data_IF_486586320076
#
_entry.id   IF_486586320076
#
_cell.length_a   1.000
_cell.length_b   1.000
_cell.length_c   1.000
_cell.angle_alpha   90.00
_cell.angle_beta   90.00
_cell.angle_gamma   90.00
#
_symmetry.space_group_name_H-M   'P 1'
#
loop_
_entity.id
_entity.type
_entity.pdbx_description
1 polymer ?
#
# COMPACT_ATOMS: atom_id res chain seq x y z
N UNK A 1 30.49 -11.93 19.09
CA UNK A 1 29.38 -12.06 18.98
C UNK A 1 28.24 -11.59 18.98
N UNK A 2 27.43 -11.28 18.33
CA UNK A 2 26.57 -10.68 18.13
C UNK A 2 25.60 -11.06 17.55
N UNK A 3 24.60 -11.83 17.89
CA UNK A 3 23.50 -12.96 17.21
C UNK A 3 22.57 -11.55 16.16
N UNK A 4 22.82 -12.09 14.98
CA UNK A 4 22.48 -10.89 13.67
C UNK A 4 20.74 -11.71 13.71
N UNK A 5 19.98 -11.58 14.85
CA UNK A 5 18.62 -12.37 14.78
C UNK A 5 17.75 -11.30 14.52
N UNK A 6 18.09 -10.59 13.90
CA UNK A 6 16.78 -9.47 12.95
C UNK A 6 16.22 -10.41 12.06
N UNK A 7 16.61 -11.34 11.27
CA UNK A 7 15.76 -12.39 10.33
C UNK A 7 14.29 -13.26 11.22
N UNK A 8 14.35 -13.36 12.66
CA UNK A 8 13.46 -13.92 12.87
C UNK A 8 12.84 -13.04 13.99
N UNK A 9 11.59 -12.29 13.47
CA UNK A 9 10.51 -11.65 14.44
C UNK A 9 9.42 -11.37 13.35
N UNK A 10 8.34 -11.47 13.12
CA UNK A 10 7.10 -11.02 13.31
C UNK A 10 6.86 -11.08 11.60
N UNK A 11 5.26 -11.78 11.65
CA UNK A 11 4.96 -11.06 9.89
C UNK A 11 4.18 -10.21 9.95
N UNK A 12 4.26 -8.98 11.07
CA UNK A 12 4.08 -7.73 10.37
C UNK A 12 4.74 -6.86 9.80
N UNK A 13 3.44 -6.20 8.84
CA UNK A 13 3.77 -5.22 7.80
C UNK A 13 4.07 -3.99 8.44
N UNK A 14 4.59 -2.75 7.86
CA UNK A 14 4.96 -2.09 7.99
C UNK A 14 4.03 -0.69 8.67
N UNK A 15 2.70 -1.18 8.19
CA UNK A 15 1.50 -0.23 9.01
C UNK A 15 0.59 -0.87 10.68
N UNK A 16 1.36 -2.46 10.72
CA UNK A 16 1.10 -2.88 12.22
C UNK A 16 2.46 -2.60 13.00
N UNK A 17 3.64 -2.48 11.81
CA UNK A 17 4.67 -1.96 13.13
C UNK A 17 4.78 -0.64 13.78
N UNK A 18 3.63 0.64 12.72
CA UNK A 18 3.38 1.72 13.19
C UNK A 18 2.48 1.59 14.30
N UNK A 19 1.37 0.93 14.17
CA UNK A 19 0.16 0.82 15.25
C UNK A 19 0.82 0.42 16.79
N UNK A 20 2.00 -1.28 16.42
CA UNK A 20 2.81 -1.19 17.56
C UNK A 20 3.44 -0.48 18.18
N UNK A 21 3.94 0.55 17.00
CA UNK A 21 5.01 1.44 18.02
C UNK A 21 4.52 3.05 18.54
N UNK A 22 2.51 2.66 18.22
CA UNK A 22 1.98 3.71 18.76
C UNK A 22 2.07 5.28 17.92
N UNK A 23 2.95 5.10 16.53
CA UNK A 23 2.42 5.77 15.01
C UNK A 23 4.40 5.91 15.16
N UNK A 24 4.53 7.09 14.11
CA UNK A 24 6.19 6.94 13.48
C UNK A 24 7.63 6.96 14.60
N UNK A 25 8.66 7.27 13.65
CA UNK A 25 9.88 7.11 15.59
C UNK A 25 10.52 5.73 15.40
N UNK A 26 10.33 4.77 15.02
CA UNK A 26 10.80 3.49 14.91
C UNK A 26 11.63 3.27 13.54
N UNK A 27 12.59 2.32 13.87
CA UNK A 27 13.82 2.09 12.69
C UNK A 27 13.24 0.90 11.98
N UNK A 28 13.52 0.32 10.66
CA UNK A 28 13.56 -0.34 9.49
C UNK A 28 14.83 -0.86 9.37
N UNK A 29 14.99 -2.03 8.73
CA UNK A 29 15.61 -2.18 7.26
C UNK A 29 15.16 -2.84 6.32
N UNK A 30 15.34 -2.70 5.24
CA UNK A 30 14.83 -3.74 4.07
C UNK A 30 15.73 -4.95 3.98
N UNK A 31 15.39 -6.03 3.83
CA UNK A 31 15.81 -7.44 3.81
C UNK A 31 17.07 -7.29 2.33
N UNK A 32 16.55 -6.87 1.81
CA UNK A 32 17.92 -6.58 0.61
C UNK A 32 18.85 -5.43 0.13
N UNK A 33 18.68 -4.47 1.44
CA UNK A 33 19.12 -3.65 1.74
C UNK A 33 20.22 -3.83 2.70
N UNK A 34 21.79 -3.96 2.08
CA UNK A 34 22.54 -4.30 3.02
C UNK A 34 23.68 -3.46 4.42
N UNK A 35 23.68 -2.18 3.23
CA UNK A 35 24.16 -0.95 4.11
C UNK A 35 23.04 0.43 4.45
N UNK A 36 22.14 0.21 4.70
CA UNK A 36 21.38 1.32 5.26
C UNK A 36 20.59 0.25 6.14
N UNK A 37 19.71 1.42 7.17
CA UNK A 37 18.79 1.14 7.33
C UNK A 37 17.86 2.57 7.69
N UNK A 38 16.54 2.82 8.20
CA UNK A 38 15.39 3.79 7.62
C UNK A 38 14.69 4.17 9.37
N UNK A 39 14.55 5.67 9.00
CA UNK A 39 13.42 5.49 10.51
C UNK A 39 12.18 6.26 9.43
N UNK A 40 11.06 5.52 10.09
CA UNK A 40 9.69 5.95 9.96
C UNK A 40 9.59 7.65 10.60
N UNK A 41 9.31 8.33 9.40
CA UNK A 41 8.58 9.79 10.08
C UNK A 41 7.62 10.30 9.91
N UNK A 42 6.94 9.47 9.31
CA UNK A 42 5.62 10.04 9.02
C UNK A 42 4.40 9.01 8.40
N UNK A 43 3.76 8.96 8.80
CA UNK A 43 2.47 8.12 8.22
C UNK A 43 1.11 8.86 8.22
N UNK A 44 0.85 8.93 7.11
CA UNK A 44 -1.30 9.19 6.40
C UNK A 44 -2.21 8.38 7.65
N UNK A 45 -3.37 8.36 7.39
CA UNK A 45 -4.34 8.46 8.16
C UNK A 45 -4.64 7.17 7.75
N UNK A 46 -5.11 6.15 8.67
CA UNK A 46 -5.24 4.47 8.72
C UNK A 46 -6.73 5.18 8.42
N UNK A 47 -7.80 4.72 7.51
CA UNK A 47 -8.96 4.62 7.54
C UNK A 47 -9.64 3.82 7.39
N UNK A 48 -9.32 2.36 7.55
CA UNK A 48 -9.98 0.98 7.18
C UNK A 48 -9.25 0.33 8.66
N UNK A 49 -9.77 -0.94 8.78
CA UNK A 49 -9.60 -2.01 9.86
C UNK A 49 -7.61 -2.54 9.07
N UNK A 50 -7.21 -3.34 10.00
CA UNK A 50 -5.97 -4.26 9.74
C UNK A 50 -6.42 -4.93 8.56
N UNK A 51 -5.10 -5.47 8.18
CA UNK A 51 -3.39 -4.96 8.15
C UNK A 51 -3.38 -4.42 7.71
N UNK A 52 -3.25 -3.74 6.31
CA UNK A 52 -3.20 -2.64 5.48
C UNK A 52 -3.97 -1.95 5.91
N UNK A 53 -4.91 -1.25 6.52
CA UNK A 53 -5.20 0.14 7.12
C UNK A 53 -5.71 1.39 6.15
N UNK A 54 -6.47 0.68 4.97
CA UNK A 54 -6.55 2.01 4.06
C UNK A 54 -5.47 2.16 2.93
N UNK A 55 -4.14 1.47 3.06
CA UNK A 55 -2.80 1.31 2.84
C UNK A 55 -2.23 3.31 2.75
N UNK A 56 -2.64 3.45 3.73
CA UNK A 56 -1.83 5.10 3.98
C UNK A 56 -0.60 5.43 3.23
N UNK A 57 0.02 6.17 2.76
CA UNK A 57 1.40 6.88 2.52
C UNK A 57 2.16 6.82 4.05
N UNK A 58 3.60 6.57 4.07
CA UNK A 58 4.60 6.32 4.55
C UNK A 58 5.47 7.18 4.47
N UNK A 59 6.28 7.96 5.38
CA UNK A 59 7.49 8.85 4.90
C UNK A 59 8.88 7.59 5.62
N UNK A 60 9.81 7.98 5.56
CA UNK A 60 11.01 7.75 5.53
C UNK A 60 12.23 7.99 5.83
N UNK A 61 13.24 8.74 6.57
CA UNK A 61 14.48 8.86 6.56
C UNK A 61 15.48 7.94 6.38
N UNK A 62 16.05 7.89 5.46
CA UNK A 62 17.24 6.67 5.04
C UNK A 62 18.49 7.19 5.34
N UNK A 63 19.45 6.29 5.64
CA UNK A 63 20.46 6.63 6.46
C UNK A 63 21.36 5.44 6.04
N UNK A 64 22.86 5.77 6.26
CA UNK A 64 23.40 4.83 6.15
C UNK A 64 24.07 3.62 7.51
N UNK A 65 24.39 3.03 7.87
CA UNK A 65 24.82 2.41 9.25
C UNK A 65 25.58 3.15 9.96
N UNK A 66 26.34 3.92 9.73
CA UNK A 66 27.01 5.01 10.59
C UNK A 66 26.71 6.41 10.28
N UNK A 67 24.81 6.59 10.76
CA UNK A 67 24.44 7.49 10.99
C UNK A 67 23.81 8.30 9.47
N UNK A 68 24.98 8.60 8.67
CA UNK A 68 24.98 9.96 6.82
C UNK A 68 23.39 9.67 6.38
N UNK A 69 23.04 10.80 6.41
CA UNK A 69 21.39 10.87 5.58
C UNK A 69 21.77 10.37 4.51
N UNK A 70 20.91 9.70 3.55
CA UNK A 70 21.02 9.42 2.55
C UNK A 70 19.93 9.87 1.66
N UNK A 71 18.94 9.66 1.85
CA UNK A 71 17.62 10.31 1.54
C UNK A 71 16.52 10.71 2.64
N UNK A 72 16.23 11.63 2.25
CA UNK A 72 15.10 12.59 3.59
C UNK A 72 13.55 12.38 2.52
N UNK A 73 12.46 12.27 3.80
CA UNK A 73 10.81 12.16 3.39
C UNK A 73 11.00 11.00 1.86
N UNK A 74 11.79 9.87 2.28
CA UNK A 74 11.29 8.93 1.01
C UNK A 74 10.05 8.19 1.36
N UNK A 75 9.37 7.66 0.24
CA UNK A 75 8.47 6.79 0.35
C UNK A 75 8.62 5.78 0.38
N UNK A 76 7.72 5.41 1.54
CA UNK A 76 8.46 3.71 1.84
C UNK A 76 7.38 2.78 1.02
N UNK A 77 8.47 1.94 0.16
CA UNK A 77 7.37 0.98 -0.68
C UNK A 77 6.43 -0.04 -0.27
N UNK A 78 5.66 -0.21 -0.15
CA UNK A 78 4.43 -0.75 1.12
C UNK A 78 3.76 -1.74 0.31
N UNK A 79 3.95 -2.23 -1.11
CA UNK A 79 2.87 -3.23 -1.54
C UNK A 79 3.86 -4.47 -1.03
N UNK A 80 3.22 -5.62 -0.32
CA UNK A 80 3.95 -6.88 -0.14
C UNK A 80 4.86 -6.87 1.13
N UNK A 81 4.22 -6.40 2.17
CA UNK A 81 5.58 -6.07 2.99
C UNK A 81 6.18 -7.06 4.05
N UNK A 82 5.28 -7.94 4.23
CA UNK A 82 5.60 -8.63 5.22
C UNK A 82 6.69 -9.82 5.69
N UNK A 83 7.77 -10.11 4.25
CA UNK A 83 8.99 -10.44 4.22
C UNK A 83 10.16 -9.12 3.57
N UNK A 84 9.98 -7.85 3.15
CA UNK A 84 10.95 -6.65 2.98
C UNK A 84 10.89 -6.11 4.21
N UNK A 85 10.43 -5.83 5.01
CA UNK A 85 10.73 -4.16 5.69
C UNK A 85 11.02 -5.67 7.27
N UNK A 86 12.10 -5.17 8.18
CA UNK A 86 12.18 -5.77 9.66
C UNK A 86 12.05 -4.46 10.11
N UNK A 87 11.26 -4.21 11.69
CA UNK A 87 12.05 -3.48 12.69
C UNK A 87 13.33 -3.87 13.37
N UNK A 88 13.91 -2.84 13.63
CA UNK A 88 15.12 -2.92 14.28
C UNK A 88 15.28 -1.92 15.75
N UNK A 89 16.01 -2.16 16.35
CA UNK A 89 16.47 -1.14 17.55
C UNK A 89 16.84 -0.63 16.84
N UNK A 90 17.27 0.87 17.71
CA UNK A 90 17.48 2.18 17.10
C UNK A 90 18.94 2.05 16.83
N UNK A 91 19.85 2.48 15.46
CA UNK A 91 21.36 2.41 15.77
C UNK A 91 21.59 3.34 16.78
N UNK A 92 22.68 3.01 17.27
CA UNK A 92 23.74 3.00 18.62
C UNK A 92 24.01 5.26 18.20
N UNK A 93 24.12 5.70 16.72
CA UNK A 93 24.45 6.66 16.75
C UNK A 93 22.94 7.54 16.74
N UNK A 94 21.63 6.95 16.66
CA UNK A 94 20.62 7.76 16.66
C UNK A 94 20.36 8.73 17.95
N UNK A 95 20.75 8.54 19.02
CA UNK A 95 20.16 8.97 20.03
C UNK A 95 21.41 9.68 20.53
N UNK A 96 22.41 10.27 19.38
CA UNK A 96 23.50 11.55 19.52
C UNK A 96 23.43 12.42 18.17
N UNK A 97 22.65 12.17 17.11
CA UNK A 97 22.83 12.57 15.80
C UNK A 97 21.78 13.06 15.68
N UNK A 98 22.18 14.34 14.78
CA UNK A 98 20.65 15.65 14.28
C UNK A 98 19.79 14.52 13.61
N UNK A 99 18.50 14.05 14.21
CA UNK A 99 17.54 13.92 13.44
C UNK A 99 16.69 13.87 13.46
N UNK A 100 15.75 14.07 12.23
CA UNK A 100 14.55 14.84 11.75
C UNK A 100 13.58 14.94 13.03
N UNK A 101 12.99 16.00 13.50
CA UNK A 101 11.77 16.26 14.19
C UNK A 101 10.86 15.52 13.89
N UNK A 102 9.87 14.36 14.23
CA UNK A 102 8.23 14.05 13.97
C UNK A 102 7.31 15.10 13.61
N UNK A 103 7.54 16.41 14.38
CA UNK A 103 6.44 17.49 14.02
C UNK A 103 7.21 18.37 12.86
N UNK A 104 8.02 18.21 12.56
CA UNK A 104 8.80 19.00 10.94
C UNK A 104 7.28 19.06 9.94
N UNK A 105 7.32 20.02 9.20
CA UNK A 105 5.77 20.37 8.95
C UNK A 105 6.20 19.83 7.15
N UNK A 106 7.05 19.29 6.86
CA UNK A 106 8.10 18.87 5.39
C UNK A 106 7.72 17.26 5.60
N UNK A 107 7.06 17.01 6.75
CA UNK A 107 6.55 15.51 6.69
C UNK A 107 5.09 15.35 6.18
N UNK A 108 4.49 16.57 6.87
CA UNK A 108 3.00 16.52 6.60
C UNK A 108 2.86 17.00 4.54
N UNK A 109 3.74 17.85 4.41
CA UNK A 109 3.78 18.53 2.69
C UNK A 109 4.14 16.83 2.16
N UNK A 110 5.11 16.53 2.70
CA UNK A 110 5.33 14.82 1.91
C UNK A 110 4.21 13.86 1.51
N UNK A 111 3.57 13.66 3.10
CA UNK A 111 2.48 13.11 2.70
C UNK A 111 1.33 13.42 1.68
N UNK A 112 0.90 14.64 1.84
CA UNK A 112 0.16 15.15 1.06
C UNK A 112 0.53 15.17 -0.57
N UNK A 113 1.82 14.90 -0.75
CA UNK A 113 2.23 15.21 -2.08
C UNK A 113 2.13 13.47 -2.47
N UNK A 114 2.21 12.93 -1.71
CA UNK A 114 1.94 10.97 -1.83
C UNK A 114 0.83 11.02 -2.17
N UNK A 115 0.16 11.33 -1.46
CA UNK A 115 -1.38 10.89 -1.67
C UNK A 115 -2.42 11.78 -3.09
N UNK A 116 -1.62 12.78 -3.39
CA UNK A 116 -2.09 13.89 -4.37
C UNK A 116 -1.29 12.58 -5.30
N UNK A 117 -0.41 12.07 -5.87
CA UNK A 117 -0.04 11.46 -6.66
C UNK A 117 -0.53 10.00 -6.79
N UNK A 118 -0.88 9.49 -5.44
CA UNK A 118 -1.58 8.62 -5.37
C UNK A 118 -2.94 8.86 -5.97
N UNK A 119 -3.50 9.73 -5.85
CA UNK A 119 -4.66 10.00 -6.17
C UNK A 119 -4.90 10.36 -7.92
N UNK A 120 -4.08 10.81 -8.56
CA UNK A 120 -3.80 11.19 -9.71
C UNK A 120 -3.24 9.57 -10.46
N UNK A 121 -2.81 8.77 -9.49
CA UNK A 121 -2.43 7.62 -10.26
C UNK A 121 -4.04 6.59 -10.35
N UNK A 122 -4.79 7.12 -9.73
CA UNK A 122 -5.97 6.27 -9.30
C UNK A 122 -7.34 6.63 -9.94
N UNK A 123 -6.88 7.98 -10.44
CA UNK A 123 -8.02 8.89 -11.11
C UNK A 123 -7.99 8.02 -12.57
N UNK A 124 -7.36 7.42 -12.98
CA UNK A 124 -7.47 6.55 -14.17
C UNK A 124 -8.42 5.28 -14.12
N UNK A 125 -9.09 4.94 -13.21
CA UNK A 125 -9.13 3.83 -12.56
C UNK A 125 -10.75 4.07 -11.94
N UNK A 126 -11.24 5.39 -11.49
CA UNK A 126 -12.67 5.80 -11.24
C UNK A 126 -12.71 7.13 -12.07
N UNK A 127 -13.23 6.89 -13.23
CA UNK A 127 -14.08 7.28 -14.52
C UNK A 127 -16.01 6.99 -13.04
N UNK A 128 -16.82 7.70 -12.65
CA UNK A 128 -17.63 7.33 -12.54
C UNK A 128 -18.77 7.11 -14.18
N UNK A 129 -18.07 6.08 -14.70
CA UNK A 129 -18.45 5.06 -15.34
C UNK A 129 -19.51 4.08 -14.16
N UNK A 130 -21.21 4.26 -14.27
CA UNK A 130 -21.65 3.54 -13.60
C UNK A 130 -21.04 1.76 -13.93
N UNK A 131 -21.31 1.30 -13.01
CA UNK A 131 -20.95 -0.28 -13.11
C UNK A 131 -21.63 -1.16 -13.40
N UNK A 132 -21.88 -1.95 -13.91
CA UNK A 132 -22.88 -3.33 -13.82
C UNK A 132 -22.26 -4.14 -13.61
N UNK A 133 -22.29 -4.76 -12.54
CA UNK A 133 -21.69 -5.90 -11.93
C UNK A 133 -22.11 -7.18 -12.43
N UNK A 134 -21.72 -8.82 -12.71
CA UNK A 134 -21.75 -9.54 -13.31
C UNK A 134 -21.83 -10.68 -12.69
N UNK A 135 -23.07 -11.24 -12.35
CA UNK A 135 -22.62 -12.86 -11.66
C UNK A 135 -22.26 -14.03 -12.72
N UNK A 136 -20.64 -14.04 -12.68
CA UNK A 136 -20.37 -15.17 -13.65
C UNK A 136 -19.11 -15.73 -12.68
N UNK A 137 -19.92 -17.07 -12.80
CA UNK A 137 -19.25 -18.54 -12.46
C UNK A 137 -18.06 -18.59 -12.81
N UNK A 138 -17.16 -19.39 -11.84
CA UNK A 138 -15.80 -19.33 -12.30
C UNK A 138 -15.13 -20.08 -13.62
N UNK A 139 -16.13 -21.30 -13.54
CA UNK A 139 -16.24 -22.01 -14.90
C UNK A 139 -16.14 -21.17 -16.30
N UNK A 140 -16.86 -20.13 -15.76
CA UNK A 140 -17.08 -18.98 -17.18
C UNK A 140 -16.25 -18.10 -17.23
N UNK A 141 -15.29 -17.44 -16.08
CA UNK A 141 -14.60 -16.19 -16.58
C UNK A 141 -13.91 -15.97 -18.04
N UNK A 142 -13.24 -16.71 -18.52
CA UNK A 142 -12.39 -16.71 -19.70
C UNK A 142 -13.71 -15.84 -20.54
N UNK A 143 -15.49 -16.44 -20.54
CA UNK A 143 -16.55 -15.88 -21.82
C UNK A 143 -16.18 -14.36 -20.93
N UNK A 144 -16.12 -14.15 -19.21
CA UNK A 144 -16.32 -12.52 -19.07
C UNK A 144 -15.14 -11.83 -19.24
N UNK A 145 -14.15 -12.20 -19.54
CA UNK A 145 -13.17 -11.54 -20.22
C UNK A 145 -12.93 -11.44 -21.56
N UNK A 146 -13.23 -12.03 -22.48
CA UNK A 146 -13.64 -12.12 -23.71
C UNK A 146 -14.62 -11.27 -23.90
N UNK A 147 -15.63 -10.75 -22.86
CA UNK A 147 -16.74 -9.30 -23.59
C UNK A 147 -16.22 -8.00 -23.16
N UNK A 148 -14.98 -7.97 -22.38
CA UNK A 148 -14.21 -7.16 -22.43
C UNK A 148 -14.62 -6.31 -20.65
N UNK A 149 -15.28 -7.59 -19.97
CA UNK A 149 -15.51 -7.37 -18.01
C UNK A 149 -14.52 -7.07 -17.56
N UNK A 150 -14.39 -6.60 -16.60
CA UNK A 150 -13.02 -6.12 -15.77
C UNK A 150 -13.11 -7.18 -14.49
N UNK A 151 -12.24 -7.62 -13.69
CA UNK A 151 -12.39 -8.09 -12.54
C UNK A 151 -12.81 -7.06 -11.25
N UNK A 152 -13.11 -6.96 -10.79
CA UNK A 152 -13.36 -6.22 -9.13
C UNK A 152 -12.79 -6.35 -7.85
N UNK A 153 -11.60 -6.44 -8.10
CA UNK A 153 -10.84 -7.14 -6.21
C UNK A 153 -12.18 -6.62 -4.92
N UNK A 154 -12.88 -5.76 -5.12
CA UNK A 154 -13.05 -5.26 -3.36
C UNK A 154 -14.57 -6.06 -3.47
N UNK A 155 -15.32 -6.34 -4.71
CA UNK A 155 -16.46 -6.74 -5.09
C UNK A 155 -16.66 -8.08 -5.13
N UNK A 156 -15.48 -8.62 -5.43
CA UNK A 156 -15.31 -10.31 -6.27
C UNK A 156 -16.06 -10.74 -7.41
N UNK A 157 -16.40 -9.64 -8.41
CA UNK A 157 -17.24 -9.64 -9.21
C UNK A 157 -16.63 -8.93 -10.19
N UNK A 158 -17.08 -9.73 -11.30
CA UNK A 158 -16.62 -9.71 -12.77
C UNK A 158 -17.90 -8.08 -13.29
N UNK A 159 -17.25 -7.05 -13.86
CA UNK A 159 -17.92 -5.77 -14.12
C UNK A 159 -17.97 -4.89 -15.69
N UNK A 160 -18.66 -4.31 -15.70
CA UNK A 160 -18.91 -3.80 -17.78
C UNK A 160 -19.48 -2.09 -16.92
N UNK A 161 -18.81 -1.49 -18.11
CA UNK A 161 -19.01 0.10 -18.10
C UNK A 161 -20.41 0.22 -18.33
N UNK A 162 -21.58 1.33 -17.31
CA UNK A 162 -22.49 1.03 -18.32
C UNK A 162 -23.02 1.72 -19.77
N UNK A 163 -21.85 2.37 -19.91
CA UNK A 163 -21.85 2.80 -21.15
C UNK A 163 -21.65 1.91 -22.62
N UNK A 164 -20.89 0.62 -22.15
CA UNK A 164 -20.80 -0.30 -23.12
C UNK A 164 -22.33 -1.25 -23.64
N UNK A 165 -23.03 -0.72 -24.08
CA UNK A 165 -24.45 -1.32 -24.22
C UNK A 165 -24.00 -2.83 -25.45
N UNK A 166 -23.53 -2.60 -26.22
CA UNK A 166 -22.77 -4.22 -26.59
C UNK A 166 -22.48 -5.22 -26.12
N UNK A 167 -21.70 -5.02 -25.17
CA UNK A 167 -20.74 -5.79 -23.90
C UNK A 167 -21.86 -6.13 -22.85
N UNK A 168 -22.80 -5.34 -22.52
CA UNK A 168 -24.09 -5.43 -21.59
C UNK A 168 -25.13 -6.53 -22.62
N UNK A 169 -25.37 -6.18 -23.46
CA UNK A 169 -26.38 -6.92 -24.07
C UNK A 169 -25.58 -8.47 -24.66
N UNK A 170 -24.62 -8.88 -24.45
CA UNK A 170 -23.92 -9.95 -24.68
C UNK A 170 -23.94 -10.78 -23.44
N UNK A 171 -23.16 -10.18 -22.65
CA UNK A 171 -23.53 -10.57 -20.87
C UNK A 171 -25.05 -10.92 -20.90
N UNK A 172 -26.14 -10.36 -21.22
CA UNK A 172 -27.57 -10.21 -20.77
C UNK A 172 -27.85 -11.97 -21.32
N UNK A 173 -27.23 -12.12 -22.36
CA UNK A 173 -27.26 -13.36 -23.23
C UNK A 173 -26.84 -14.41 -22.78
N UNK A 174 -26.08 -14.24 -22.58
CA UNK A 174 -24.99 -15.20 -21.40
C UNK A 174 -25.35 -15.46 -19.90
N UNK A 175 -26.29 -14.80 -19.38
CA UNK A 175 -26.97 -14.71 -17.88
C UNK A 175 -25.87 -14.19 -17.40
N UNK A 176 -25.16 -13.22 -17.29
CA UNK A 176 -24.14 -13.04 -16.18
C UNK A 176 -24.76 -11.68 -15.48
N UNK A 177 -25.74 -11.13 -16.32
CA UNK A 177 -26.37 -10.42 -15.09
C UNK A 177 -27.23 -10.74 -14.51
N UNK A 178 -27.21 -10.01 -12.90
CA UNK A 178 -28.26 -10.51 -12.09
C UNK A 178 -29.79 -10.06 -12.57
N UNK A 179 -30.71 -11.15 -12.74
CA UNK A 179 -31.87 -11.33 -13.16
C UNK A 179 -32.76 -10.61 -12.02
N UNK A 180 -33.40 -9.35 -12.81
CA UNK A 180 -34.72 -8.75 -11.82
C UNK A 180 -35.99 -9.34 -12.02
N UNK A 181 -36.12 -10.68 -11.18
CA UNK A 181 -37.15 -11.38 -10.86
C UNK A 181 -38.01 -10.92 -10.91
#
# INVERSE_FOLDING_TARGET
>A
MGSDDWRNSTDQNVYEMCVANGGPGFWIRRTTWGATCARIVGIGPMTKPGPYFGNPSVLMDVYSLVGELKEGLAQVPVPGTYKTWRRILAPPWAGQGDLRSLDDPAIDAGLQALDRKRHRASGKAQSEEERVFLSVPFSRKEEAKQLGARWSPAEKLWWLPASNEPALSQARALGFLPGNI
#
